data_IF_397916784812
#
_entry.id   IF_397916784812
#
_cell.length_a   1.000
_cell.length_b   1.000
_cell.length_c   1.000
_cell.angle_alpha   90.00
_cell.angle_beta   90.00
_cell.angle_gamma   90.00
#
_symmetry.space_group_name_H-M   'P 1'
#
loop_
_entity.id
_entity.type
_entity.pdbx_description
1 polymer ?
#
# COMPACT_ATOMS: atom_id res chain seq x y z
N UNK A 1 22.99 -31.52 13.01
CA UNK A 1 23.34 -30.11 12.38
C UNK A 1 21.77 -30.06 10.69
N UNK A 2 21.72 -31.01 10.20
CA UNK A 2 20.72 -31.20 9.01
C UNK A 2 19.15 -30.25 9.92
N UNK A 3 18.79 -30.62 11.14
CA UNK A 3 17.40 -30.47 11.82
C UNK A 3 17.19 -28.89 12.00
N UNK A 4 18.69 -28.67 12.56
CA UNK A 4 18.67 -27.15 12.55
C UNK A 4 18.97 -26.19 11.58
N UNK A 5 19.21 -26.79 10.43
CA UNK A 5 19.82 -25.77 8.91
C UNK A 5 18.15 -25.62 8.36
N UNK A 6 17.55 -26.90 8.52
CA UNK A 6 15.85 -27.33 8.33
C UNK A 6 15.07 -26.13 8.94
N UNK A 7 14.99 -26.30 10.23
CA UNK A 7 14.45 -25.32 11.28
C UNK A 7 14.55 -23.76 10.74
N UNK A 8 15.89 -23.18 10.97
CA UNK A 8 15.99 -22.09 10.44
C UNK A 8 15.96 -21.67 8.89
N UNK A 9 15.60 -22.43 7.65
CA UNK A 9 15.38 -21.98 6.51
C UNK A 9 13.13 -22.31 6.81
N UNK A 10 13.18 -22.56 7.32
CA UNK A 10 11.48 -22.97 7.37
C UNK A 10 10.58 -21.70 8.02
N UNK A 11 11.41 -21.19 9.08
CA UNK A 11 11.31 -19.71 9.65
C UNK A 11 11.58 -18.62 8.61
N UNK A 12 12.33 -18.91 7.94
CA UNK A 12 12.65 -17.66 7.07
C UNK A 12 12.30 -17.88 5.87
N UNK A 13 11.17 -18.84 5.86
CA UNK A 13 10.29 -18.95 4.28
C UNK A 13 8.95 -18.27 4.78
N UNK A 14 8.62 -18.30 5.89
CA UNK A 14 7.39 -18.23 6.38
C UNK A 14 7.72 -16.70 6.68
N UNK A 15 8.78 -16.61 7.02
CA UNK A 15 8.35 -14.97 7.29
C UNK A 15 8.74 -13.87 5.72
N UNK A 16 9.15 -14.82 4.13
CA UNK A 16 9.30 -14.01 3.38
C UNK A 16 7.90 -14.75 2.37
N UNK A 17 7.19 -15.38 2.81
CA UNK A 17 5.83 -15.19 2.41
C UNK A 17 4.70 -14.71 2.92
N UNK A 18 5.14 -14.61 4.48
CA UNK A 18 4.14 -13.53 5.36
C UNK A 18 4.33 -12.33 4.56
N UNK A 19 5.65 -11.80 4.84
CA UNK A 19 5.91 -10.24 4.19
C UNK A 19 5.40 -9.84 2.99
N UNK A 20 6.07 -10.83 2.30
CA UNK A 20 4.86 -11.00 0.69
C UNK A 20 3.33 -10.73 0.94
N UNK A 21 2.90 -11.67 1.50
CA UNK A 21 1.49 -11.63 1.12
C UNK A 21 0.82 -10.16 1.79
N UNK A 22 1.31 -9.97 3.02
CA UNK A 22 0.80 -8.63 4.04
C UNK A 22 1.50 -7.28 2.77
N UNK A 23 2.11 -7.20 2.18
CA UNK A 23 2.61 -6.53 1.09
C UNK A 23 1.70 -6.25 -0.51
N UNK A 24 0.95 -7.73 -0.65
CA UNK A 24 0.11 -7.69 -1.64
C UNK A 24 -1.37 -7.16 -1.52
N UNK A 25 -1.68 -7.72 0.25
CA UNK A 25 -2.73 -7.33 0.66
C UNK A 25 -2.78 -5.72 0.32
N UNK A 26 -1.93 -5.28 1.55
CA UNK A 26 -1.01 -3.89 1.04
C UNK A 26 -1.63 -3.07 -0.27
N UNK A 27 -1.28 -3.52 -1.26
CA UNK A 27 -1.64 -3.11 -2.91
C UNK A 27 -2.87 -3.25 -3.05
N UNK A 28 -3.98 -4.13 -2.56
CA UNK A 28 -4.97 -4.53 -2.90
C UNK A 28 -5.86 -3.72 -2.57
N UNK A 29 -5.66 -2.96 -1.15
CA UNK A 29 -7.20 -2.28 -0.11
C UNK A 29 -6.43 -1.26 0.38
N UNK A 30 -5.04 -0.54 0.12
CA UNK A 30 -4.24 -0.15 0.99
C UNK A 30 -4.64 0.34 2.45
N UNK A 31 -4.80 -1.08 3.63
CA UNK A 31 -5.74 -0.49 4.80
C UNK A 31 -4.29 -0.48 5.64
N UNK A 32 -3.05 -1.07 5.06
CA UNK A 32 -1.92 -1.42 6.01
C UNK A 32 -1.37 0.22 5.30
N UNK A 33 -0.70 1.00 6.41
CA UNK A 33 0.56 1.99 6.08
C UNK A 33 1.26 1.04 5.48
N UNK A 34 1.91 1.55 4.37
CA UNK A 34 3.28 1.31 3.72
C UNK A 34 4.26 1.11 4.32
N UNK A 35 4.84 2.28 5.04
CA UNK A 35 5.48 2.66 6.29
C UNK A 35 6.26 1.43 7.60
N UNK A 36 4.80 0.72 7.75
CA UNK A 36 5.01 0.01 8.31
C UNK A 36 5.47 -1.15 8.18
N UNK A 37 5.38 -1.91 6.87
CA UNK A 37 5.87 -3.12 6.04
C UNK A 37 7.43 -3.01 5.82
N UNK A 38 7.54 -1.49 5.01
CA UNK A 38 9.05 -1.34 4.84
C UNK A 38 10.15 -0.98 6.01
N UNK A 39 9.32 -0.60 7.25
CA UNK A 39 10.00 -0.84 8.58
C UNK A 39 10.21 -2.18 9.13
N UNK A 40 8.86 -3.19 9.03
CA UNK A 40 9.32 -4.64 9.43
C UNK A 40 10.47 -5.26 8.36
N UNK A 41 10.74 -4.75 7.31
CA UNK A 41 11.49 -5.58 6.38
C UNK A 41 12.80 -5.05 6.37
N UNK A 42 12.95 -4.08 6.89
CA UNK A 42 14.25 -3.02 7.29
C UNK A 42 14.59 -4.03 8.80
N UNK A 43 14.25 -3.75 9.45
CA UNK A 43 14.66 -4.78 10.92
C UNK A 43 14.98 -5.83 10.96
N UNK A 44 13.76 -7.15 9.57
CA UNK A 44 14.38 -8.19 9.38
C UNK A 44 15.73 -8.48 8.54
N UNK A 45 15.96 -7.54 7.44
CA UNK A 45 16.72 -7.94 6.15
C UNK A 45 17.54 -6.55 6.02
N UNK A 46 17.59 -5.90 6.99
CA UNK A 46 18.90 -4.53 6.99
C UNK A 46 18.38 -3.85 5.82
N UNK A 47 19.11 -2.98 5.42
CA UNK A 47 18.69 -1.77 4.53
C UNK A 47 18.69 -2.37 3.40
N UNK A 48 19.99 -3.01 2.82
CA UNK A 48 19.73 -3.10 1.69
C UNK A 48 18.85 -4.25 1.23
N UNK A 49 18.91 -5.55 1.83
CA UNK A 49 18.28 -7.01 1.33
C UNK A 49 16.80 -6.29 1.82
N UNK A 50 16.18 -5.15 2.45
CA UNK A 50 15.01 -4.82 2.94
C UNK A 50 14.20 -3.68 1.87
N UNK A 51 15.33 -3.08 1.59
CA UNK A 51 14.97 -2.21 0.62
C UNK A 51 14.00 -2.95 -1.16
N UNK A 52 15.25 -3.98 -1.22
CA UNK A 52 15.42 -4.94 -2.49
C UNK A 52 14.10 -5.57 -2.37
N UNK A 53 13.50 -6.03 -1.06
CA UNK A 53 12.59 -6.96 -0.58
C UNK A 53 11.21 -6.10 -0.77
N UNK A 54 11.23 -5.28 -0.13
CA UNK A 54 10.24 -4.91 -0.17
C UNK A 54 9.26 -3.83 -1.15
N UNK A 55 10.29 -3.22 -2.32
CA UNK A 55 10.64 -2.79 -3.51
C UNK A 55 9.77 -4.08 -4.20
N UNK A 56 10.23 -5.26 -4.61
CA UNK A 56 10.34 -6.25 -5.11
C UNK A 56 8.68 -6.83 -5.02
N UNK A 57 8.48 -7.20 -4.12
CA UNK A 57 7.21 -7.85 -3.36
C UNK A 57 5.97 -6.56 -3.23
N UNK A 58 6.42 -5.16 -3.24
CA UNK A 58 5.57 -4.16 -3.86
C UNK A 58 4.88 -4.33 -5.25
N UNK A 59 6.15 -4.11 -6.02
CA UNK A 59 5.42 -4.42 -7.58
C UNK A 59 5.00 -5.34 -8.12
N UNK A 60 5.40 -6.68 -7.31
CA UNK A 60 4.62 -7.89 -7.46
C UNK A 60 3.67 -7.55 -7.04
N UNK A 61 2.40 -7.26 -5.81
CA UNK A 61 2.04 -6.40 -4.76
C UNK A 61 0.87 -6.20 -6.25
N UNK A 62 1.31 -4.84 -6.62
CA UNK A 62 0.67 -3.94 -7.91
C UNK A 62 0.29 -4.66 -8.97
N UNK A 63 1.46 -5.69 -9.49
CA UNK A 63 0.96 -6.55 -10.26
C UNK A 63 -0.41 -7.52 -10.36
N UNK A 64 0.14 -7.96 -9.29
CA UNK A 64 -1.06 -8.82 -8.70
C UNK A 64 -2.51 -8.12 -8.93
N UNK A 65 -2.46 -6.48 -7.78
CA UNK A 65 -3.85 -5.99 -7.84
C UNK A 65 -3.79 -5.93 -8.84
N UNK A 66 -3.26 -4.98 -10.15
CA UNK A 66 -3.68 -4.84 -11.49
C UNK A 66 -4.12 -6.06 -12.07
N UNK A 67 -4.06 -7.28 -12.04
CA UNK A 67 -3.90 -8.01 -12.97
C UNK A 67 -5.71 -8.91 -12.14
N UNK A 68 -5.69 -8.57 -11.28
CA UNK A 68 -6.98 -9.32 -10.69
C UNK A 68 -7.84 -8.03 -10.79
N UNK A 69 -7.76 -7.04 -10.57
CA UNK A 69 -8.98 -5.92 -10.83
C UNK A 69 -9.13 -6.22 -12.66
N UNK A 70 -8.20 -6.26 -13.31
CA UNK A 70 -8.54 -5.80 -14.92
C UNK A 70 -9.45 -7.10 -15.24
N UNK A 71 -9.37 -8.19 -14.37
CA UNK A 71 -10.27 -9.37 -15.34
C UNK A 71 -11.68 -9.81 -14.18
N UNK A 72 -11.28 -9.87 -12.96
CA UNK A 72 -12.19 -10.40 -11.67
C UNK A 72 -12.45 -9.17 -11.32
N UNK A 73 -12.29 -8.19 -10.67
CA UNK A 73 -13.20 -7.31 -9.56
C UNK A 73 -13.69 -6.06 -10.29
N UNK A 74 -13.20 -5.25 -11.28
CA UNK A 74 -14.26 -4.55 -12.13
C UNK A 74 -15.36 -4.18 -11.46
N UNK A 75 -16.31 -5.25 -11.54
CA UNK A 75 -17.79 -5.04 -10.63
C UNK A 75 -17.84 -4.34 -9.62
N UNK A 76 -16.80 -4.93 -8.83
CA UNK A 76 -16.60 -4.74 -6.86
C UNK A 76 -16.70 -3.40 -6.74
N UNK A 77 -15.03 -2.87 -7.83
CA UNK A 77 -15.05 -1.34 -7.19
C UNK A 77 -15.39 -0.42 -8.36
N UNK A 78 -16.13 -0.70 -9.00
CA UNK A 78 -16.68 0.18 -9.83
C UNK A 78 -16.87 1.64 -9.80
N UNK A 79 -18.06 1.50 -8.39
CA UNK A 79 -18.40 2.58 -7.88
C UNK A 79 -17.43 3.26 -6.85
N UNK A 80 -15.86 2.59 -7.25
CA UNK A 80 -14.89 3.61 -5.94
C UNK A 80 -14.16 4.14 -7.00
N UNK A 81 -13.97 3.90 -8.68
CA UNK A 81 -13.46 4.45 -9.31
C UNK A 81 -13.07 5.79 -9.53
N UNK A 82 -12.14 6.53 -9.74
CA UNK A 82 -11.99 7.86 -9.90
C UNK A 82 -11.89 7.54 -11.66
N UNK A 83 -12.74 8.47 -12.41
CA UNK A 83 -13.02 8.66 -13.48
C UNK A 83 -12.21 9.40 -13.94
N UNK A 84 -11.67 10.35 -13.35
CA UNK A 84 -10.76 11.27 -13.70
C UNK A 84 -8.98 10.73 -14.15
N UNK A 85 -9.27 9.86 -12.62
CA UNK A 85 -7.50 9.81 -13.01
C UNK A 85 -7.63 8.46 -14.15
N UNK A 86 -8.71 7.85 -13.86
CA UNK A 86 -8.77 6.84 -15.42
C UNK A 86 -8.40 7.39 -16.71
N UNK A 87 -9.49 8.67 -16.75
CA UNK A 87 -9.35 9.36 -18.08
C UNK A 87 -7.72 9.81 -18.19
N UNK A 88 -7.26 10.51 -17.09
CA UNK A 88 -5.48 10.77 -17.20
C UNK A 88 -4.72 9.69 -17.45
N UNK A 89 -5.13 8.82 -16.88
CA UNK A 89 -4.09 6.75 -17.67
C UNK A 89 -4.21 6.69 -18.68
N UNK A 90 -5.57 6.49 -19.59
CA UNK A 90 -5.96 6.63 -20.62
C UNK A 90 -5.13 7.47 -22.07
N UNK A 91 -4.90 8.80 -21.80
CA UNK A 91 -4.05 9.60 -21.77
C UNK A 91 -1.99 9.73 -21.71
N UNK A 92 -2.22 9.16 -20.45
CA UNK A 92 -0.47 9.67 -20.35
C UNK A 92 -0.15 8.73 -19.49
N UNK A 93 -1.08 7.67 -19.68
CA UNK A 93 -0.40 6.07 -18.72
C UNK A 93 0.90 5.96 -17.81
N UNK A 94 1.83 5.90 -18.87
CA UNK A 94 3.49 5.84 -18.30
C UNK A 94 3.43 6.92 -17.41
N UNK A 95 3.34 8.05 -18.06
CA UNK A 95 4.31 9.75 -17.34
C UNK A 95 3.04 9.67 -16.20
N UNK A 96 1.46 9.47 -16.25
CA UNK A 96 0.64 9.69 -15.22
C UNK A 96 0.62 8.62 -14.23
N UNK A 97 1.01 7.61 -14.13
CA UNK A 97 1.24 6.34 -13.09
C UNK A 97 2.46 6.63 -12.64
N UNK A 98 3.24 7.03 -13.23
CA UNK A 98 4.81 7.47 -12.57
C UNK A 98 4.87 8.62 -11.60
N UNK A 99 3.85 9.61 -12.20
CA UNK A 99 3.74 10.80 -11.09
C UNK A 99 3.04 10.50 -9.95
N UNK A 100 1.87 9.43 -9.86
CA UNK A 100 1.24 9.04 -9.10
C UNK A 100 1.91 8.17 -8.02
N UNK A 101 2.95 7.44 -8.18
CA UNK A 101 3.64 6.33 -7.63
C UNK A 101 4.91 7.28 -6.82
N UNK A 102 5.36 8.44 -7.75
CA UNK A 102 5.92 9.49 -7.10
C UNK A 102 5.35 10.67 -5.73
N UNK A 103 3.76 10.71 -5.70
CA UNK A 103 3.29 11.31 -4.67
C UNK A 103 3.07 10.15 -3.63
N UNK A 104 3.67 10.31 -2.14
CA UNK A 104 3.70 9.82 -1.13
C UNK A 104 1.88 9.20 -0.34
N UNK A 105 0.90 10.29 -0.60
CA UNK A 105 -0.19 10.12 -0.02
C UNK A 105 -1.26 9.76 -0.95
N UNK A 106 -0.76 9.12 -2.23
CA UNK A 106 -1.46 8.21 -3.15
C UNK A 106 -1.75 6.57 -2.93
N UNK A 107 -2.85 6.54 -2.56
CA UNK A 107 -3.12 4.75 -2.49
C UNK A 107 -2.86 3.75 -3.15
N UNK A 108 -1.73 3.12 -3.46
CA UNK A 108 -1.36 2.13 -4.14
C UNK A 108 -2.14 1.62 -4.74
N UNK A 109 -3.40 1.25 -3.84
CA UNK A 109 -4.54 0.63 -4.38
C UNK A 109 -5.50 1.76 -5.24
N UNK A 110 -5.76 2.59 -5.30
CA UNK A 110 -6.22 3.19 -6.17
C UNK A 110 -5.75 3.40 -6.97
N UNK A 111 -4.06 3.44 -7.17
CA UNK A 111 -3.68 3.49 -8.61
C UNK A 111 -3.31 2.06 -9.24
N UNK A 112 -3.70 1.36 -8.82
CA UNK A 112 -3.98 -0.49 -9.32
C UNK A 112 -4.86 -0.66 -9.18
N UNK A 113 -6.32 -0.13 -9.34
CA UNK A 113 -7.60 -0.20 -9.42
C UNK A 113 -7.56 0.87 -11.02
N UNK A 114 -7.10 1.93 -10.65
CA UNK A 114 -7.79 2.87 -12.01
C UNK A 114 -7.00 2.25 -13.17
N UNK A 115 -5.69 1.81 -12.55
CA UNK A 115 -5.02 1.40 -14.21
C UNK A 115 -5.85 0.13 -14.80
N UNK A 116 -6.16 -1.05 -13.48
CA UNK A 116 -6.73 -2.29 -14.00
C UNK A 116 -8.27 -1.73 -15.05
N UNK A 117 -9.12 -0.68 -14.37
CA UNK A 117 -9.74 -0.21 -15.21
C UNK A 117 -9.99 0.33 -16.29
N UNK A 118 -8.82 0.67 -17.10
CA UNK A 118 -8.10 1.68 -18.20
C UNK A 118 -7.69 0.51 -19.09
N UNK A 119 -7.39 1.54 -20.36
CA UNK A 119 -7.10 0.92 -21.56
C UNK A 119 -5.33 0.84 -21.79
N UNK A 120 -4.64 1.06 -20.24
CA UNK A 120 -2.93 0.45 -20.45
C UNK A 120 -2.91 -0.32 -20.45
N UNK A 121 -1.82 -0.33 -21.44
CA UNK A 121 -1.09 -2.25 -21.52
C UNK A 121 0.05 -1.86 -20.22
N UNK A 122 -0.39 -3.56 -20.00
CA UNK A 122 0.50 -3.95 -18.83
C UNK A 122 2.14 -3.81 -18.93
N UNK A 123 2.87 -3.81 -19.83
CA UNK A 123 4.39 -3.15 -20.04
C UNK A 123 4.43 -1.38 -19.79
N UNK A 124 3.45 -0.59 -19.70
CA UNK A 124 3.24 0.11 -19.73
C UNK A 124 2.98 0.76 -17.97
N UNK A 125 2.22 0.32 -17.75
CA UNK A 125 1.75 -0.24 -16.41
C UNK A 125 3.25 -0.55 -15.39
N UNK A 126 3.31 -1.90 -15.46
CA UNK A 126 4.76 -2.10 -15.18
C UNK A 126 5.85 -1.32 -15.31
N UNK A 127 6.14 -1.14 -16.11
CA UNK A 127 7.44 -0.32 -16.24
C UNK A 127 7.60 1.49 -15.20
N UNK A 128 6.10 2.12 -15.46
CA UNK A 128 5.99 2.67 -14.45
C UNK A 128 5.92 2.59 -13.14
N UNK A 129 5.63 1.67 -12.64
CA UNK A 129 5.51 1.01 -11.65
C UNK A 129 6.79 0.39 -10.69
N UNK A 130 7.77 0.40 -11.78
CA UNK A 130 9.12 -0.74 -10.89
C UNK A 130 10.00 0.73 -10.99
N UNK A 131 9.41 1.55 -11.83
CA UNK A 131 10.30 3.06 -11.31
C UNK A 131 10.18 4.22 -10.55
N UNK A 132 8.91 4.15 -10.61
CA UNK A 132 8.32 4.58 -9.39
C UNK A 132 8.28 3.81 -7.61
N UNK A 133 7.60 3.06 -8.28
CA UNK A 133 8.27 2.24 -6.57
C UNK A 133 9.79 1.99 -6.21
N UNK A 134 11.07 2.06 -7.25
CA UNK A 134 11.87 2.09 -6.29
C UNK A 134 12.01 3.55 -6.25
N UNK A 135 12.01 4.68 -6.51
CA UNK A 135 11.96 5.62 -6.03
C UNK A 135 11.58 6.23 -5.07
N UNK A 136 10.52 5.76 -4.60
CA UNK A 136 9.35 6.16 -3.56
C UNK A 136 9.83 4.52 -2.50
N UNK A 137 10.07 3.89 -2.55
CA UNK A 137 10.53 2.66 -1.70
C UNK A 137 11.57 3.12 -1.06
N UNK A 138 12.25 3.91 -1.74
CA UNK A 138 14.19 4.16 -1.96
C UNK A 138 14.21 4.94 -0.66
N UNK A 139 13.52 6.08 -1.20
CA UNK A 139 12.96 7.41 -0.29
C UNK A 139 12.58 7.31 1.35
N UNK A 140 11.50 6.00 0.98
CA UNK A 140 10.94 5.59 2.36
C UNK A 140 11.66 4.74 3.34
N UNK A 141 12.61 3.89 2.61
CA UNK A 141 14.00 2.86 3.27
C UNK A 141 14.67 4.02 4.35
N UNK A 142 15.13 4.60 3.11
CA UNK A 142 16.28 6.18 3.81
C UNK A 142 15.48 6.74 4.96
N UNK A 143 14.43 7.28 4.96
CA UNK A 143 13.66 8.16 5.74
C UNK A 143 13.14 7.06 7.22
N UNK A 144 13.38 5.69 6.48
CA UNK A 144 13.21 5.19 8.20
C UNK A 144 14.33 4.53 9.53
N UNK A 145 15.34 4.38 8.29
CA UNK A 145 16.67 4.25 8.62
C UNK A 145 17.40 5.35 9.26
N UNK A 146 17.38 6.22 9.06
CA UNK A 146 17.45 8.06 9.02
C UNK A 146 16.84 8.21 10.68
N UNK A 147 15.53 7.58 10.89
CA UNK A 147 14.52 7.27 11.96
C UNK A 147 15.11 6.76 13.09
N UNK A 148 15.18 5.52 12.77
CA UNK A 148 16.02 4.54 13.39
C UNK A 148 17.54 4.58 14.16
N UNK A 149 17.88 5.42 13.55
CA UNK A 149 19.54 6.08 13.66
C UNK A 149 19.54 6.69 14.52
N UNK A 150 18.26 8.08 14.79
CA UNK A 150 17.91 9.06 15.61
C UNK A 150 17.33 8.48 16.64
N UNK A 151 17.14 7.87 16.77
CA UNK A 151 16.69 6.51 17.98
C UNK A 151 15.18 7.42 18.02
N UNK A 152 14.58 8.02 17.39
CA UNK A 152 13.09 8.21 16.99
C UNK A 152 12.11 6.56 16.94
N UNK A 153 11.40 6.55 18.11
CA UNK A 153 10.42 5.52 18.58
C UNK A 153 9.44 5.60 17.29
N UNK A 154 9.45 4.67 16.34
CA UNK A 154 8.12 4.67 15.50
C UNK A 154 6.98 4.29 15.72
N UNK A 155 6.46 3.30 16.76
CA UNK A 155 5.96 2.82 17.37
C UNK A 155 4.63 3.44 18.25
N UNK A 156 5.24 4.63 18.98
CA UNK A 156 4.21 5.81 19.83
C UNK A 156 3.65 6.89 18.73
N UNK A 157 4.71 7.04 17.66
CA UNK A 157 3.78 7.74 16.73
C UNK A 157 2.98 7.40 15.95
N UNK A 158 3.14 6.05 15.33
CA UNK A 158 2.13 5.38 14.84
C UNK A 158 0.94 4.67 15.54
N UNK A 159 0.93 4.61 16.63
CA UNK A 159 -0.29 4.52 17.43
C UNK A 159 -1.11 5.54 17.77
N UNK A 160 -0.31 6.47 18.27
CA UNK A 160 -0.85 7.68 18.23
C UNK A 160 -2.10 8.23 16.96
N UNK A 161 -1.18 8.21 15.76
CA UNK A 161 -1.83 8.61 14.87
C UNK A 161 -3.20 7.70 14.48
N UNK A 162 -3.06 6.08 14.33
CA UNK A 162 -3.93 5.55 14.69
C UNK A 162 -5.29 5.80 15.65
N UNK A 163 -4.66 6.18 16.81
CA UNK A 163 -5.57 6.94 18.10
C UNK A 163 -6.58 7.50 17.93
N UNK A 164 -5.53 8.63 16.71
CA UNK A 164 -6.12 10.02 16.15
C UNK A 164 -7.40 9.77 15.19
N UNK A 165 -6.94 8.90 14.39
CA UNK A 165 -7.84 8.59 13.46
C UNK A 165 -9.24 7.64 14.28
N UNK A 166 -9.52 6.71 15.23
CA UNK A 166 -10.06 6.21 15.26
C UNK A 166 -11.04 6.85 16.00
N UNK A 167 -10.11 8.46 17.10
CA UNK A 167 -10.77 9.21 17.52
C UNK A 167 -11.82 10.09 16.69
N UNK A 168 -11.77 10.34 15.65
CA UNK A 168 -12.09 11.46 14.35
C UNK A 168 -13.47 10.45 14.00
N UNK A 169 -13.15 9.04 13.89
CA UNK A 169 -14.21 7.82 13.17
C UNK A 169 -14.94 7.69 14.32
N UNK A 170 -15.07 7.55 15.61
CA UNK A 170 -15.84 7.85 16.59
C UNK A 170 -16.77 8.86 16.81
N UNK A 171 -16.26 10.38 16.58
CA UNK A 171 -16.64 11.87 16.34
C UNK A 171 -18.01 11.65 15.21
N UNK A 172 -17.17 11.43 14.37
CA UNK A 172 -18.20 10.73 12.57
C UNK A 172 -19.39 10.73 13.13
N UNK A 173 -18.92 9.29 13.54
CA UNK A 173 -19.96 8.56 13.80
C UNK A 173 -21.04 8.81 14.71
N UNK A 174 -20.73 9.53 15.55
CA UNK A 174 -21.36 10.31 16.67
C UNK A 174 -22.32 11.64 16.33
N UNK A 175 -21.82 12.10 15.44
CA UNK A 175 -22.48 12.99 14.97
C UNK A 175 -23.43 12.96 13.84
N UNK A 176 -22.96 11.39 12.61
CA UNK A 176 -23.81 11.06 12.31
C UNK A 176 -25.48 10.22 12.72
N UNK A 177 -25.00 9.90 13.70
CA UNK A 177 -26.17 9.13 14.60
C UNK A 177 -27.20 10.09 15.07
N UNK A 178 -26.67 11.39 15.56
CA UNK A 178 -27.32 12.39 16.47
C UNK A 178 -28.33 13.08 15.25
N UNK A 179 -27.88 13.14 14.38
CA UNK A 179 -28.87 13.91 12.97
C UNK A 179 -29.41 12.85 12.42
N UNK A 180 -29.68 11.56 12.51
CA UNK A 180 -30.80 10.92 12.55
C UNK A 180 -32.01 10.66 13.54
N UNK A 181 -31.53 10.79 14.48
CA UNK A 181 -32.18 10.60 15.42
C UNK A 181 -33.52 12.05 15.48
N UNK A 182 -32.60 13.16 15.44
CA UNK A 182 -33.14 14.72 14.86
C UNK A 182 -34.08 14.63 13.93
N UNK A 183 -33.82 14.21 12.50
CA UNK A 183 -35.04 14.04 11.56
C UNK A 183 -36.27 13.05 11.71
N UNK A 184 -35.69 11.96 12.84
CA UNK A 184 -37.30 11.25 13.29
C UNK A 184 -38.48 11.74 14.13
N UNK A 185 -37.33 12.90 14.84
CA UNK A 185 -38.38 13.65 16.08
C UNK A 185 -39.67 14.30 15.40
N UNK A 186 -38.90 14.95 14.26
CA UNK A 186 -39.64 16.34 13.43
C UNK A 186 -40.69 15.85 12.37
N UNK A 187 -40.66 14.16 12.42
CA UNK A 187 -41.80 14.00 11.11
C UNK A 187 -42.89 13.30 12.00
#
# INVERSE_FOLDING_TARGET
MDEVEKYISEEQLTTLFLTFSLMTIQNLFTLIPLILLVTINLFIYEFTLGFFWSWGTSVAGSIISFVLYRYWLQSLFRKRMDLEMKEKIESHGFLFILYLRLIPFVPSSLVNIAAGASTISFSRYVSATLIGNFIYIFMMCFFVHEMISANIEILPILSGLLGLLLIAYLIRKRKTSKEKEKDMEIK
#
